data_IF_300213869456
#
_entry.id   IF_300213869456
#
_cell.length_a   1.000
_cell.length_b   1.000
_cell.length_c   1.000
_cell.angle_alpha   90.00
_cell.angle_beta   90.00
_cell.angle_gamma   90.00
#
_symmetry.space_group_name_H-M   'P 1'
#
loop_
_entity.id
_entity.type
_entity.pdbx_description
1 polymer ?
#
# COMPACT_ATOMS: atom_id res chain seq x y z
N UNK A 1 -2.65 8.71 -14.90
CA UNK A 1 -3.22 8.25 -13.65
C UNK A 1 -4.17 7.09 -14.16
N UNK A 2 -3.77 6.01 -13.06
CA UNK A 2 -4.45 5.03 -13.07
C UNK A 2 -4.52 4.32 -12.08
N UNK A 3 -6.18 3.47 -11.40
CA UNK A 3 -6.14 3.24 -9.97
C UNK A 3 -6.01 1.61 -9.97
N UNK A 4 -4.91 1.73 -8.99
CA UNK A 4 -4.61 0.13 -8.71
C UNK A 4 -5.71 -0.66 -7.80
N UNK A 5 -6.34 -1.71 -8.65
CA UNK A 5 -7.13 -2.65 -7.52
C UNK A 5 -6.52 -3.18 -6.20
N UNK A 6 -7.41 -3.44 -5.27
CA UNK A 6 -6.40 -4.13 -4.02
C UNK A 6 -5.77 -5.23 -4.85
N UNK A 7 -4.65 -5.29 -4.50
CA UNK A 7 -3.87 -6.44 -5.07
C UNK A 7 -2.87 -6.71 -3.55
N UNK A 8 -3.07 -6.13 -2.44
CA UNK A 8 -2.10 -6.60 -1.35
C UNK A 8 -2.97 -8.04 -1.28
N UNK A 9 -2.11 -8.43 -0.04
CA UNK A 9 -2.55 -9.50 0.36
C UNK A 9 -2.23 -9.62 1.84
N UNK A 10 -3.64 -9.84 2.86
CA UNK A 10 -2.69 -10.01 3.98
C UNK A 10 -2.70 -11.64 4.58
N UNK A 11 -1.53 -11.86 5.81
CA UNK A 11 -1.64 -13.33 6.09
C UNK A 11 -1.61 -13.15 7.76
N UNK A 12 -2.27 -13.42 8.53
CA UNK A 12 -2.58 -13.53 9.81
C UNK A 12 -1.88 -14.77 10.18
N UNK A 13 -0.77 -15.28 10.50
CA UNK A 13 -0.12 -16.29 11.38
C UNK A 13 -0.63 -16.71 12.57
N UNK A 14 -0.11 -15.92 13.55
CA UNK A 14 -1.04 -16.16 14.58
C UNK A 14 -1.53 -14.26 15.25
N UNK A 15 -1.22 -14.63 16.64
CA UNK A 15 -1.61 -13.31 17.37
C UNK A 15 -0.50 -12.41 17.00
N UNK A 16 0.62 -12.75 17.37
CA UNK A 16 1.66 -11.87 17.22
C UNK A 16 2.53 -11.31 15.35
N UNK A 17 1.93 -12.63 14.26
CA UNK A 17 2.99 -12.31 13.06
C UNK A 17 1.43 -11.98 11.85
N UNK A 18 1.90 -10.68 11.37
CA UNK A 18 1.40 -10.89 10.09
C UNK A 18 2.23 -10.11 9.59
N UNK A 19 1.87 -10.75 7.71
CA UNK A 19 2.83 -10.51 6.30
C UNK A 19 1.48 -9.67 5.71
N UNK A 20 2.37 -8.81 5.30
CA UNK A 20 1.47 -8.04 4.17
C UNK A 20 2.51 -7.72 2.84
N UNK A 21 1.82 -7.63 1.37
CA UNK A 21 2.03 -7.65 0.29
C UNK A 21 1.69 -6.62 -0.81
N UNK A 22 2.09 -6.10 -1.80
CA UNK A 22 1.86 -5.74 -2.69
C UNK A 22 2.71 -5.54 -3.83
N UNK A 23 1.90 -5.25 -5.28
CA UNK A 23 2.97 -5.51 -6.40
C UNK A 23 3.74 -4.35 -6.41
N UNK A 24 4.06 -3.56 -5.58
CA UNK A 24 4.97 -2.44 -5.21
C UNK A 24 6.44 -1.99 -4.64
N UNK A 25 6.86 -1.00 -5.08
CA UNK A 25 8.25 -0.85 -4.45
C UNK A 25 7.79 0.43 -3.57
N UNK A 26 7.71 0.07 -2.22
CA UNK A 26 7.23 0.90 -1.31
C UNK A 26 8.68 2.25 -0.98
N UNK A 27 8.07 3.22 -0.58
CA UNK A 27 9.28 3.78 -0.09
C UNK A 27 9.40 3.90 1.27
N UNK A 28 10.52 3.40 1.98
CA UNK A 28 10.18 2.44 3.52
C UNK A 28 9.47 3.45 4.31
N UNK A 29 8.99 4.59 4.52
CA UNK A 29 8.51 5.15 5.46
C UNK A 29 6.68 4.48 5.34
N UNK A 30 6.84 4.14 4.28
CA UNK A 30 5.06 3.71 4.43
C UNK A 30 5.10 1.97 5.23
N UNK A 31 6.12 1.49 4.90
CA UNK A 31 6.10 0.32 5.85
C UNK A 31 6.44 0.66 6.73
N UNK A 32 7.07 1.06 7.07
CA UNK A 32 7.69 1.85 8.37
C UNK A 32 6.65 1.90 9.61
N UNK A 33 5.42 3.01 8.88
CA UNK A 33 4.51 3.61 9.41
C UNK A 33 3.21 2.25 9.61
N UNK A 34 2.70 1.40 8.73
CA UNK A 34 2.35 0.42 8.93
C UNK A 34 2.85 -0.46 10.41
N UNK A 35 4.00 -1.02 10.53
CA UNK A 35 4.97 -1.58 10.67
C UNK A 35 4.13 -0.96 12.51
N UNK A 36 4.75 0.39 12.86
CA UNK A 36 4.16 0.64 13.89
C UNK A 36 2.65 1.05 14.39
N UNK A 37 2.07 1.18 13.74
CA UNK A 37 0.75 1.35 13.88
C UNK A 37 0.02 -0.08 13.80
N UNK A 38 0.31 -1.09 13.53
CA UNK A 38 -0.16 -2.59 13.58
C UNK A 38 -0.75 -3.40 14.78
N UNK A 39 -1.36 -3.53 14.81
CA UNK A 39 -1.52 -4.49 16.42
C UNK A 39 -1.31 -6.01 16.35
N UNK A 40 -0.49 -5.98 15.63
CA UNK A 40 0.68 -7.41 16.18
C UNK A 40 2.13 -6.96 15.59
N UNK A 41 3.15 -7.63 17.15
CA UNK A 41 4.44 -6.97 17.19
C UNK A 41 5.31 -7.25 16.06
N UNK A 42 4.62 -8.49 14.83
CA UNK A 42 5.73 -8.78 14.11
C UNK A 42 5.14 -8.77 12.79
N UNK A 43 5.16 -7.79 12.21
CA UNK A 43 4.41 -7.23 10.56
C UNK A 43 5.53 -7.17 9.73
N UNK A 44 5.17 -7.84 8.56
CA UNK A 44 6.25 -7.81 7.75
C UNK A 44 5.61 -7.44 6.08
N UNK A 45 6.35 -6.96 5.80
CA UNK A 45 6.21 -5.95 3.95
C UNK A 45 6.76 -6.79 2.94
N UNK A 46 6.21 -7.98 1.89
CA UNK A 46 7.22 -8.00 0.79
C UNK A 46 6.65 -7.79 -0.42
N UNK A 47 7.51 -6.95 -0.82
CA UNK A 47 7.09 -6.29 -1.91
C UNK A 47 7.25 -7.08 -3.39
N UNK A 48 6.81 -5.97 -4.68
CA UNK A 48 7.27 -6.91 -6.03
C UNK A 48 5.98 -8.68 -5.71
N UNK A 49 4.77 -8.67 -4.81
CA UNK A 49 4.10 -9.24 -4.93
C UNK A 49 2.98 -9.61 -5.64
N UNK A 50 2.98 -10.56 -7.23
CA UNK A 50 2.39 -10.68 -7.89
C UNK A 50 2.46 -9.33 -8.94
N UNK A 51 3.83 -8.98 -9.56
CA UNK A 51 4.01 -7.97 -9.99
C UNK A 51 4.51 -7.01 -9.55
N UNK A 52 4.62 -5.84 -10.19
CA UNK A 52 4.97 -4.66 -10.29
C UNK A 52 4.15 -3.52 -10.72
N UNK A 53 3.89 -2.23 -10.04
CA UNK A 53 3.18 -1.23 -10.72
C UNK A 53 4.14 -0.18 -9.99
N UNK A 54 5.42 -0.10 -9.71
CA UNK A 54 6.45 1.26 -9.80
C UNK A 54 5.94 1.46 -8.18
N UNK A 55 6.89 2.54 -8.30
CA UNK A 55 7.24 3.01 -6.87
C UNK A 55 5.79 3.46 -6.36
N UNK A 56 5.59 3.42 -4.92
CA UNK A 56 4.55 4.42 -4.02
C UNK A 56 5.37 4.94 -3.10
N UNK A 57 5.79 6.38 -3.60
CA UNK A 57 6.23 7.34 -2.63
C UNK A 57 5.89 7.81 -1.51
N UNK A 58 5.55 8.42 -0.30
CA UNK A 58 5.32 9.29 0.45
C UNK A 58 4.69 10.19 -0.17
N UNK A 59 3.49 10.99 0.84
CA UNK A 59 3.19 11.96 0.45
C UNK A 59 4.15 13.19 0.15
N UNK A 60 4.91 13.04 1.58
CA UNK A 60 5.94 14.21 1.90
C UNK A 60 7.46 14.20 0.57
N UNK A 61 7.45 12.80 0.15
CA UNK A 61 8.41 12.66 -1.02
C UNK A 61 8.03 13.59 -2.33
N UNK A 62 6.64 13.82 -2.39
CA UNK A 62 6.11 13.50 -3.86
C UNK A 62 7.19 15.41 -4.08
N UNK A 63 7.07 16.34 -3.11
CA UNK A 63 7.49 17.50 -3.47
C UNK A 63 9.00 17.92 -4.05
N UNK A 64 9.92 16.60 -3.41
CA UNK A 64 11.21 16.93 -3.93
C UNK A 64 11.00 16.01 -4.98
N UNK A 65 10.74 15.47 -6.06
CA UNK A 65 10.35 14.75 -7.00
C UNK A 65 11.68 13.73 -7.15
N UNK A 66 12.02 13.62 -7.93
CA UNK A 66 12.93 12.81 -8.47
C UNK A 66 12.88 11.28 -9.31
N UNK A 67 13.43 10.39 -9.56
CA UNK A 67 13.59 9.52 -10.22
C UNK A 67 12.08 8.38 -9.74
N UNK A 68 11.82 7.61 -8.69
CA UNK A 68 11.03 7.39 -8.26
C UNK A 68 9.50 8.04 -8.05
N UNK A 69 9.42 9.64 -8.07
CA UNK A 69 8.22 10.09 -7.88
C UNK A 69 7.80 10.32 -9.62
N UNK A 70 9.05 10.83 -10.32
CA UNK A 70 8.85 11.61 -11.64
C UNK A 70 8.53 10.05 -12.59
N UNK A 71 9.71 9.54 -12.78
CA UNK A 71 9.35 8.70 -13.58
C UNK A 71 8.82 7.31 -13.69
N UNK A 72 8.31 6.30 -12.61
CA UNK A 72 8.02 5.20 -12.11
C UNK A 72 6.91 5.40 -11.18
N UNK A 73 6.41 5.95 -11.07
CA UNK A 73 5.23 6.17 -10.26
C UNK A 73 4.09 6.66 -10.94
N UNK A 74 3.19 5.73 -11.21
CA UNK A 74 1.67 5.98 -11.51
C UNK A 74 0.83 6.42 -10.42
N UNK A 75 1.05 6.72 -9.60
CA UNK A 75 0.09 7.32 -8.29
C UNK A 75 0.00 8.66 -8.14
N UNK A 76 -1.13 8.72 -7.26
CA UNK A 76 -1.35 10.07 -6.93
C UNK A 76 -0.45 10.10 -5.58
N UNK A 77 -0.65 11.71 -5.11
CA UNK A 77 0.43 11.75 -3.74
C UNK A 77 -0.10 11.07 -2.50
N UNK A 78 -1.74 10.94 -2.82
CA UNK A 78 -2.76 10.35 -1.22
C UNK A 78 -2.31 8.85 -1.45
N UNK A 79 -1.53 7.82 -2.24
CA UNK A 79 -1.85 6.58 -2.82
C UNK A 79 -1.35 6.10 -1.45
N UNK A 80 -0.56 6.48 -0.62
CA UNK A 80 0.52 5.77 0.37
C UNK A 80 -0.42 6.07 1.61
N UNK A 81 -0.61 7.35 1.93
CA UNK A 81 -2.03 7.23 2.99
C UNK A 81 -3.18 6.04 2.80
N UNK A 82 -3.62 6.64 1.38
CA UNK A 82 -4.83 5.15 1.38
C UNK A 82 -4.68 3.90 1.29
N UNK A 83 -2.83 3.50 0.58
CA UNK A 83 -3.11 2.26 1.06
C UNK A 83 -2.25 1.70 2.72
N UNK A 84 -1.90 2.78 3.87
CA UNK A 84 -1.66 2.17 4.77
C UNK A 84 -3.05 2.21 5.47
N UNK A 85 -3.75 2.84 5.04
CA UNK A 85 -5.17 2.99 6.33
C UNK A 85 -6.08 1.68 5.86
N UNK A 86 -5.81 1.40 4.46
CA UNK A 86 -6.54 -0.06 4.18
C UNK A 86 -5.70 -1.27 4.68
N UNK A 87 -4.65 -1.40 4.75
CA UNK A 87 -3.63 -2.32 5.44
C UNK A 87 -4.21 -2.59 6.95
N UNK A 88 -3.76 -1.33 7.23
CA UNK A 88 -4.09 -1.04 9.01
C UNK A 88 -5.26 -1.56 9.23
N UNK A 89 -6.63 -1.04 8.67
CA UNK A 89 -8.15 -1.64 8.58
C UNK A 89 -8.13 -2.49 8.61
N UNK A 90 -7.65 -3.65 7.51
CA UNK A 90 -7.67 -5.01 7.75
C UNK A 90 -6.82 -5.81 9.02
N UNK A 91 -6.10 -5.33 9.32
CA UNK A 91 -4.48 -6.03 10.25
C UNK A 91 -5.84 -5.72 11.45
N UNK A 92 -5.96 -4.53 12.08
CA UNK A 92 -7.50 -4.62 13.47
C UNK A 92 -8.52 -5.09 12.78
N UNK A 93 -8.87 -5.93 11.65
CA UNK A 93 -10.04 -6.78 11.87
C UNK A 93 -11.27 -5.72 11.89
N UNK A 94 -10.91 -5.05 10.67
CA UNK A 94 -12.04 -4.07 10.38
C UNK A 94 -12.38 -4.52 8.86
N UNK A 95 -12.86 -5.14 8.61
CA UNK A 95 -13.88 -5.52 7.15
C UNK A 95 -14.31 -4.14 7.06
N UNK A 96 -13.63 -4.15 5.74
CA UNK A 96 -14.42 -3.05 4.46
C UNK A 96 -14.19 -3.73 3.45
N UNK A 97 -15.59 -3.18 2.08
CA UNK A 97 -15.22 -3.81 1.25
C UNK A 97 -14.01 -3.37 0.11
N UNK A 98 -13.68 -4.35 -0.66
CA UNK A 98 -12.39 -3.97 -1.17
C UNK A 98 -12.77 -3.13 -1.98
N UNK A 99 -11.93 -2.12 -2.05
CA UNK A 99 -11.32 -0.84 -2.43
C UNK A 99 -9.84 -0.53 -3.24
N UNK A 100 -9.81 0.33 -4.47
CA UNK A 100 -8.87 0.67 -4.98
C UNK A 100 -7.76 1.42 -4.28
N UNK A 101 -6.60 1.88 -4.67
CA UNK A 101 -5.45 2.18 -3.48
C UNK A 101 -5.82 3.59 -3.91
N UNK A 102 -6.52 4.07 -5.43
CA UNK A 102 -6.90 5.59 -5.62
C UNK A 102 -7.94 4.97 -6.65
N UNK A 103 -9.11 6.02 -6.38
CA UNK A 103 -10.37 5.40 -7.01
C UNK A 103 -10.53 6.63 -8.21
N UNK A 104 -10.85 5.47 -8.92
CA UNK A 104 -11.11 6.28 -10.05
C UNK A 104 -12.46 5.37 -10.70
N UNK A 105 -13.31 6.53 -11.57
CA UNK A 105 -14.42 5.24 -11.72
C UNK A 105 -14.05 4.34 -12.91
N UNK A 106 -14.68 3.48 -12.99
CA UNK A 106 -14.74 2.72 -14.09
C UNK A 106 -14.87 2.42 -15.01
N UNK A 107 -14.73 2.49 -16.31
CA UNK A 107 -15.44 2.13 -17.36
C UNK A 107 -17.05 0.99 -17.10
N UNK A 108 -17.80 1.40 -17.58
CA UNK A 108 -18.74 0.44 -17.53
C UNK A 108 -18.80 -0.69 -18.86
N UNK A 109 -18.53 -1.47 -18.75
CA UNK A 109 -18.29 -2.63 -19.73
C UNK A 109 -19.94 -2.81 -20.52
#
# INVERSE_FOLDING_TARGET
LYSVKREEFQLKINKDIAIWSAPLELFCEVSNEVRSRSPFPYTFYFGYTNGWFGYLPTEAEWKHGGYEVETVSPFTPRAAGDLTESVLDYLQGKMRAPQTITEKPRRKR
#
